data_IF_635803495628
#
_entry.id   IF_635803495628
#
_cell.length_a   1.000
_cell.length_b   1.000
_cell.length_c   1.000
_cell.angle_alpha   90.00
_cell.angle_beta   90.00
_cell.angle_gamma   90.00
#
_symmetry.space_group_name_H-M   'P 1'
#
loop_
_entity.id
_entity.type
_entity.pdbx_description
1 polymer ?
#
# COMPACT_ATOMS: atom_id res chain seq x y z
N UNK A 1 23.49 -7.53 -24.02
CA UNK A 1 22.77 -7.65 -25.24
C UNK A 1 22.62 -6.36 -25.96
N UNK A 2 22.65 -5.39 -25.86
CA UNK A 2 22.71 -3.93 -26.53
C UNK A 2 23.79 -3.82 -27.11
N UNK A 3 24.89 -4.17 -26.66
CA UNK A 3 26.41 -4.51 -27.44
C UNK A 3 26.57 -5.32 -28.26
N UNK A 4 25.65 -6.14 -28.49
CA UNK A 4 25.71 -7.41 -29.57
C UNK A 4 24.85 -6.94 -30.76
N UNK A 5 23.54 -5.66 -30.47
CA UNK A 5 23.32 -5.32 -31.82
C UNK A 5 21.81 -5.37 -31.79
N UNK A 6 21.53 -6.34 -30.58
CA UNK A 6 20.22 -6.89 -30.59
C UNK A 6 19.14 -5.56 -29.71
N UNK A 7 17.84 -5.52 -30.47
CA UNK A 7 16.86 -4.71 -30.03
C UNK A 7 16.09 -5.00 -29.15
N UNK A 8 16.00 -4.15 -28.13
CA UNK A 8 15.43 -4.74 -26.74
C UNK A 8 14.52 -3.79 -26.39
N UNK A 9 13.06 -4.12 -26.46
CA UNK A 9 12.15 -4.00 -25.44
C UNK A 9 11.18 -4.38 -24.21
N UNK A 10 11.88 -3.17 -23.45
CA UNK A 10 11.54 -3.26 -21.76
C UNK A 10 9.77 -2.26 -21.52
N UNK A 11 9.30 -3.03 -20.95
CA UNK A 11 8.53 -2.74 -20.65
C UNK A 11 7.92 -2.66 -19.16
N UNK A 12 8.03 -1.63 -18.35
CA UNK A 12 8.00 -1.18 -16.90
C UNK A 12 7.32 -0.22 -16.49
N UNK A 13 6.77 -0.02 -15.49
CA UNK A 13 5.45 0.88 -14.90
C UNK A 13 7.02 2.24 -14.23
N UNK A 14 7.80 1.82 -13.70
CA UNK A 14 8.83 2.20 -13.26
C UNK A 14 10.17 2.96 -14.04
N UNK A 15 9.16 4.63 -14.06
CA UNK A 15 9.59 5.46 -14.92
C UNK A 15 11.13 5.53 -14.32
N UNK A 16 11.69 5.76 -12.75
CA UNK A 16 12.84 6.02 -13.39
C UNK A 16 14.28 4.90 -14.44
N UNK A 17 13.65 3.32 -13.93
CA UNK A 17 14.39 2.55 -14.91
C UNK A 17 14.30 2.66 -16.02
N UNK A 18 13.09 3.25 -16.69
CA UNK A 18 12.67 3.36 -18.10
C UNK A 18 14.10 4.70 -18.70
N UNK A 19 13.87 5.77 -17.57
CA UNK A 19 14.57 6.83 -17.97
C UNK A 19 15.78 6.59 -18.58
N UNK A 20 16.47 5.89 -17.98
CA UNK A 20 17.77 5.23 -17.21
C UNK A 20 18.24 4.94 -18.69
N UNK A 21 17.84 3.00 -19.15
CA UNK A 21 18.00 2.81 -19.70
C UNK A 21 17.46 2.72 -20.97
N UNK A 22 16.43 3.24 -21.62
CA UNK A 22 15.79 3.88 -23.10
C UNK A 22 16.30 4.61 -23.57
N UNK A 23 16.94 4.66 -25.35
CA UNK A 23 17.03 5.06 -26.38
C UNK A 23 15.63 6.06 -26.86
N UNK A 24 14.57 5.39 -26.64
CA UNK A 24 13.38 5.99 -26.87
C UNK A 24 12.16 5.45 -25.97
N UNK A 25 11.10 6.38 -25.65
CA UNK A 25 9.71 5.86 -24.58
C UNK A 25 8.76 5.94 -25.44
N UNK A 26 7.96 5.16 -25.71
CA UNK A 26 6.07 4.84 -26.26
C UNK A 26 5.61 5.01 -24.92
N UNK A 27 4.60 6.20 -24.69
CA UNK A 27 3.78 5.87 -24.11
C UNK A 27 2.51 5.21 -24.29
N UNK A 28 1.71 4.56 -23.78
CA UNK A 28 0.24 3.95 -24.09
C UNK A 28 -0.52 3.89 -22.80
N UNK A 29 -1.54 4.13 -23.38
CA UNK A 29 -3.02 4.81 -22.31
C UNK A 29 -4.24 4.01 -22.72
N UNK A 30 -4.75 3.37 -22.29
CA UNK A 30 -6.30 2.84 -22.64
C UNK A 30 -6.18 1.35 -23.77
N UNK A 31 -4.68 1.14 -23.82
CA UNK A 31 -4.32 0.51 -25.45
C UNK A 31 -4.31 1.22 -26.53
N UNK A 32 -4.06 2.14 -26.19
CA UNK A 32 -4.11 3.50 -27.42
C UNK A 32 -2.34 4.20 -27.26
N UNK A 33 -1.73 3.69 -28.58
CA UNK A 33 -0.49 5.06 -28.69
C UNK A 33 -1.15 6.22 -28.43
N UNK A 34 0.19 6.81 -27.55
CA UNK A 34 -0.33 8.50 -26.66
C UNK A 34 1.08 9.20 -27.40
N UNK A 35 2.43 8.95 -27.16
CA UNK A 35 4.12 9.47 -27.80
C UNK A 35 4.50 8.59 -28.19
N UNK A 36 5.81 8.04 -28.81
CA UNK A 36 6.66 8.70 -28.73
C UNK A 36 8.00 9.33 -28.54
N UNK A 37 8.86 9.59 -27.82
CA UNK A 37 9.74 10.61 -28.03
C UNK A 37 11.21 9.81 -27.77
N UNK A 38 12.31 10.53 -27.93
CA UNK A 38 13.43 10.05 -27.57
C UNK A 38 13.41 10.48 -26.10
N UNK A 39 14.08 9.08 -24.93
CA UNK A 39 14.45 9.46 -24.18
C UNK A 39 14.90 10.21 -22.93
N UNK A 40 15.56 11.35 -23.64
CA UNK A 40 16.95 12.39 -23.58
C UNK A 40 16.00 13.39 -23.63
N UNK A 41 14.93 13.62 -24.04
CA UNK A 41 13.83 14.85 -24.60
C UNK A 41 13.09 14.65 -23.54
N UNK A 42 12.27 13.81 -22.99
CA UNK A 42 11.03 13.60 -22.08
C UNK A 42 11.85 13.91 -20.22
N UNK A 43 11.11 14.91 -19.53
CA UNK A 43 11.50 14.88 -18.22
C UNK A 43 10.37 13.97 -17.75
N UNK A 44 10.48 13.39 -16.45
CA UNK A 44 9.78 12.60 -16.04
C UNK A 44 8.65 13.17 -15.56
N UNK A 45 8.32 14.51 -14.91
CA UNK A 45 6.56 14.52 -15.36
C UNK A 45 5.87 14.34 -17.04
N UNK A 46 6.62 14.79 -17.92
CA UNK A 46 6.35 14.73 -18.72
C UNK A 46 5.44 13.50 -19.27
N UNK A 47 6.47 12.14 -18.58
CA UNK A 47 5.84 10.86 -19.37
C UNK A 47 5.09 11.10 -18.06
N UNK A 48 5.19 10.74 -17.06
CA UNK A 48 3.19 10.91 -15.87
C UNK A 48 3.03 11.40 -17.01
N UNK A 49 2.81 12.95 -16.98
CA UNK A 49 1.33 13.53 -17.78
C UNK A 49 0.89 12.65 -19.27
N UNK A 50 1.94 12.33 -19.51
CA UNK A 50 1.17 11.24 -21.00
C UNK A 50 0.38 10.11 -20.35
N UNK A 51 0.91 9.69 -19.55
CA UNK A 51 0.15 8.09 -18.78
C UNK A 51 -1.29 8.65 -18.37
N UNK A 52 -1.34 9.69 -17.42
CA UNK A 52 -2.02 10.28 -17.10
C UNK A 52 -3.68 10.99 -18.14
N UNK A 53 -2.82 11.78 -18.91
CA UNK A 53 -3.34 12.52 -19.71
C UNK A 53 -3.86 13.67 -18.59
N UNK A 54 -3.55 14.14 -17.75
CA UNK A 54 -4.01 15.49 -17.36
C UNK A 54 -2.26 15.42 -16.72
N UNK A 55 -2.58 17.17 -16.25
CA UNK A 55 -1.19 17.80 -15.43
C UNK A 55 -1.85 16.94 -14.11
N UNK A 56 -0.55 16.65 -13.46
CA UNK A 56 -0.75 16.39 -12.04
C UNK A 56 0.05 17.27 -11.36
N UNK A 57 -1.28 17.74 -10.65
CA UNK A 57 -0.78 18.94 -9.54
C UNK A 57 0.25 18.21 -8.60
N UNK A 58 0.95 18.88 -7.23
CA UNK A 58 0.87 18.42 -6.11
C UNK A 58 0.32 16.67 -6.19
N UNK A 59 1.68 15.87 -6.34
CA UNK A 59 1.51 14.28 -6.66
C UNK A 59 0.86 13.82 -4.91
N UNK A 60 1.22 14.44 -3.96
CA UNK A 60 1.22 14.02 -2.57
C UNK A 60 0.77 15.93 -2.35
N UNK A 61 -0.70 15.79 -1.32
CA UNK A 61 -0.95 16.94 -0.66
C UNK A 61 0.06 17.46 0.42
N UNK A 62 0.19 18.75 0.21
CA UNK A 62 0.99 19.33 1.65
C UNK A 62 0.86 18.40 3.00
N UNK A 63 1.65 17.97 4.05
CA UNK A 63 1.38 17.23 5.48
C UNK A 63 1.20 18.41 6.31
N UNK A 64 -0.27 18.73 6.34
CA UNK A 64 -1.07 19.33 7.59
C UNK A 64 -1.40 18.74 8.69
N UNK A 65 -1.61 17.35 8.63
CA UNK A 65 -1.52 16.62 9.85
C UNK A 65 -1.14 16.82 11.16
N UNK A 66 -1.11 17.25 12.10
CA UNK A 66 -0.76 16.77 13.55
C UNK A 66 -0.74 15.84 14.39
N UNK A 67 0.29 15.19 14.59
CA UNK A 67 -0.10 13.95 15.43
C UNK A 67 0.00 14.14 16.53
N UNK A 68 -1.42 13.39 17.19
CA UNK A 68 -2.49 13.73 18.32
C UNK A 68 -1.16 12.71 19.46
N UNK A 69 -1.99 11.98 20.54
CA UNK A 69 -1.62 11.21 21.45
C UNK A 69 -1.72 9.87 20.65
N UNK A 70 -0.72 8.57 21.74
CA UNK A 70 -0.78 7.30 21.07
C UNK A 70 -2.12 7.06 21.01
N UNK A 71 -3.00 6.20 19.84
CA UNK A 71 -3.90 5.20 19.26
C UNK A 71 -3.35 4.09 19.75
N UNK A 72 -2.38 3.76 18.63
CA UNK A 72 -2.32 2.65 18.49
C UNK A 72 -1.04 1.93 18.75
N UNK A 73 -1.30 0.91 20.12
CA UNK A 73 0.46 0.41 20.38
C UNK A 73 0.41 -1.30 20.12
N UNK A 74 1.39 -1.48 19.25
CA UNK A 74 2.12 -2.68 18.83
C UNK A 74 3.44 -3.32 19.65
N UNK A 75 3.23 -4.52 20.29
CA UNK A 75 4.22 -5.03 21.25
C UNK A 75 4.69 -6.43 20.89
N UNK A 76 6.00 -6.11 20.70
CA UNK A 76 6.25 -8.47 20.62
C UNK A 76 5.60 -8.49 19.52
N UNK A 77 5.27 -8.30 18.63
CA UNK A 77 3.81 -9.26 17.76
C UNK A 77 4.96 -9.74 17.02
N UNK A 78 4.57 -11.62 16.66
CA UNK A 78 4.87 -12.26 16.04
C UNK A 78 3.75 -12.93 16.11
N UNK A 79 3.69 -14.05 14.31
CA UNK A 79 3.22 -14.81 13.83
C UNK A 79 3.63 -15.94 14.34
N UNK A 80 2.30 -16.84 13.76
CA UNK A 80 2.18 -18.04 14.14
C UNK A 80 3.17 -19.74 12.77
N UNK A 81 2.82 -18.98 11.97
CA UNK A 81 2.71 -19.60 10.85
C UNK A 81 3.81 -19.20 9.43
N UNK A 82 3.81 -17.68 10.03
CA UNK A 82 4.62 -16.53 9.23
C UNK A 82 5.86 -16.38 9.60
N UNK A 83 6.81 -15.85 8.54
CA UNK A 83 8.30 -15.03 9.02
C UNK A 83 8.26 -13.71 10.13
N UNK A 84 6.99 -13.12 10.77
CA UNK A 84 6.66 -11.70 11.76
C UNK A 84 7.41 -12.94 12.96
N UNK A 85 8.06 -11.73 13.28
CA UNK A 85 8.87 -12.12 14.78
C UNK A 85 9.36 -10.29 15.20
N UNK A 86 8.81 -10.79 16.50
CA UNK A 86 9.07 -8.95 17.58
C UNK A 86 8.66 -8.12 17.10
N UNK A 87 7.99 -7.28 16.12
CA UNK A 87 7.45 -6.09 15.54
C UNK A 87 7.02 -5.18 16.62
N UNK A 88 7.34 -4.19 16.97
CA UNK A 88 7.16 -3.34 18.34
C UNK A 88 6.71 -2.02 17.41
N UNK A 89 5.65 -0.84 17.09
CA UNK A 89 5.38 -0.51 16.68
C UNK A 89 4.48 1.01 17.80
N UNK A 90 4.23 2.05 17.19
CA UNK A 90 2.80 3.17 17.37
C UNK A 90 2.91 3.61 16.23
N UNK A 91 0.96 4.41 17.13
CA UNK A 91 0.53 5.20 15.70
C UNK A 91 0.00 6.07 16.30
N UNK A 92 -0.45 7.11 16.01
CA UNK A 92 -0.74 8.39 16.71
C UNK A 92 -2.31 8.79 16.12
N UNK A 93 -2.79 9.54 16.66
CA UNK A 93 -4.10 9.74 16.21
C UNK A 93 -3.70 11.07 14.89
N UNK A 94 -4.36 10.91 14.27
CA UNK A 94 -4.17 11.85 12.75
C UNK A 94 -2.66 11.73 12.17
N UNK A 95 -2.36 10.32 12.63
CA UNK A 95 -0.68 9.73 12.17
C UNK A 95 -0.99 8.54 10.86
N UNK A 96 0.22 9.11 10.09
CA UNK A 96 0.33 8.12 8.89
C UNK A 96 1.32 7.50 9.25
N UNK A 97 1.46 6.44 9.45
CA UNK A 97 2.58 5.15 9.85
C UNK A 97 3.13 4.26 8.27
N UNK A 98 4.38 4.35 8.23
CA UNK A 98 4.50 3.98 7.35
C UNK A 98 5.35 2.71 7.79
N UNK A 99 5.34 1.27 6.62
CA UNK A 99 5.90 0.53 7.34
C UNK A 99 6.68 0.05 6.24
N UNK A 100 8.05 0.19 5.54
CA UNK A 100 8.76 -0.19 4.42
C UNK A 100 9.64 -1.65 4.64
N UNK A 101 9.90 -2.34 3.72
CA UNK A 101 10.90 -3.06 3.65
C UNK A 101 10.72 -4.04 2.10
N UNK A 102 11.92 -4.81 1.98
CA UNK A 102 11.84 -5.57 1.00
C UNK A 102 11.15 -7.04 0.89
N UNK A 103 10.47 -7.50 -0.47
CA UNK A 103 9.41 -8.42 -0.54
C UNK A 103 9.75 -9.15 0.62
N UNK A 104 9.01 -10.09 1.60
CA UNK A 104 9.20 -10.89 2.31
C UNK A 104 9.63 -10.53 3.56
N UNK A 105 9.65 -9.47 3.71
CA UNK A 105 10.34 -8.53 5.33
C UNK A 105 9.23 -8.49 6.34
N UNK A 106 7.74 -8.74 6.13
CA UNK A 106 6.72 -9.36 6.70
C UNK A 106 5.47 -8.44 7.06
N UNK A 107 5.70 -7.08 6.49
CA UNK A 107 5.05 -5.96 6.01
C UNK A 107 3.74 -6.27 6.01
N UNK A 108 3.01 -7.30 4.68
CA UNK A 108 1.90 -7.59 4.79
C UNK A 108 1.39 -8.78 5.72
N UNK A 109 2.22 -9.52 6.55
CA UNK A 109 2.48 -10.43 7.54
C UNK A 109 1.82 -9.39 9.00
N UNK A 110 2.61 -8.60 9.13
CA UNK A 110 2.62 -7.51 9.83
C UNK A 110 0.64 -7.09 10.56
N UNK A 111 0.72 -6.38 9.09
CA UNK A 111 -1.19 -5.44 9.02
C UNK A 111 -2.13 -7.49 8.92
N UNK A 112 -1.98 -8.80 8.45
CA UNK A 112 -3.16 -9.32 8.60
C UNK A 112 -2.70 -10.45 9.81
N UNK A 113 -1.77 -10.14 10.58
CA UNK A 113 -1.62 -10.64 11.79
C UNK A 113 -2.54 -9.29 12.88
N UNK A 114 -2.10 -8.55 12.85
CA UNK A 114 -2.99 -7.19 13.53
C UNK A 114 -4.57 -7.76 13.34
N UNK A 115 -4.43 -7.82 11.94
CA UNK A 115 -6.46 -8.02 11.45
C UNK A 115 -6.62 -9.26 12.07
N UNK A 116 -6.49 -10.15 12.63
CA UNK A 116 -6.27 -11.63 12.60
C UNK A 116 -6.78 -12.49 11.52
N UNK A 117 -6.07 -11.97 10.36
CA UNK A 117 -6.44 -12.92 9.02
C UNK A 117 -5.43 -14.02 9.73
N UNK A 118 -3.99 -13.44 9.69
CA UNK A 118 -3.32 -14.75 10.05
C UNK A 118 -3.18 -15.10 11.47
N UNK A 119 -2.41 -15.70 11.73
CA UNK A 119 -3.01 -16.38 13.47
C UNK A 119 -1.39 -15.61 14.13
N UNK A 120 -1.89 -15.37 15.31
CA UNK A 120 -1.01 -14.16 16.16
C UNK A 120 -0.68 -15.40 16.98
N UNK A 121 0.92 -15.86 17.27
CA UNK A 121 1.09 -16.45 18.65
C UNK A 121 1.71 -15.72 19.52
N UNK A 122 2.21 -14.45 19.68
CA UNK A 122 2.53 -13.66 20.82
C UNK A 122 2.20 -12.39 20.70
N UNK A 123 2.67 -11.28 21.71
CA UNK A 123 2.61 -9.84 21.40
C UNK A 123 0.60 -9.54 21.82
N UNK A 124 1.25 -8.29 22.08
CA UNK A 124 0.15 -7.03 22.40
C UNK A 124 -0.19 -6.12 21.81
N UNK A 125 -1.76 -6.18 21.00
CA UNK A 125 -2.19 -5.00 20.32
C UNK A 125 -3.29 -4.05 21.53
N UNK A 126 -3.09 -2.85 21.70
CA UNK A 126 -3.73 -1.74 22.06
C UNK A 126 -4.52 -0.64 21.20
N UNK A 127 -5.71 -0.49 21.98
CA UNK A 127 -5.98 0.86 21.27
C UNK A 127 -6.47 1.85 22.36
N UNK A 128 -6.24 3.10 21.68
CA UNK A 128 -6.42 3.96 23.11
C UNK A 128 -6.29 3.30 24.53
N UNK A 129 -5.11 2.74 24.29
CA UNK A 129 -4.25 2.27 25.97
C UNK A 129 -5.00 0.98 26.09
N UNK A 130 -5.99 0.45 25.54
CA UNK A 130 -6.89 -0.97 25.62
C UNK A 130 -6.55 -2.08 24.93
N UNK A 131 -6.14 -3.53 25.49
CA UNK A 131 -5.88 -4.64 25.13
C UNK A 131 -6.89 -5.05 23.76
N UNK A 132 -6.74 -5.09 22.77
CA UNK A 132 -7.42 -5.64 21.66
C UNK A 132 -7.00 -7.05 21.55
N UNK A 133 -8.17 -7.97 21.45
CA UNK A 133 -8.33 -9.48 21.14
C UNK A 133 -7.96 -9.46 19.34
N UNK A 134 -7.58 -8.98 18.63
CA UNK A 134 -7.86 -8.93 17.63
C UNK A 134 -7.39 -10.64 16.76
N UNK A 135 -7.41 -11.67 17.44
CA UNK A 135 -7.76 -13.02 16.77
C UNK A 135 -8.25 -13.19 15.67
N UNK A 136 -9.63 -12.55 15.45
CA UNK A 136 -10.05 -13.00 14.03
C UNK A 136 -10.47 -11.66 13.30
N UNK A 137 -11.18 -11.76 12.29
CA UNK A 137 -11.07 -10.30 11.61
C UNK A 137 -12.36 -9.88 12.06
N UNK A 138 -13.56 -10.50 12.19
CA UNK A 138 -15.00 -10.13 12.93
C UNK A 138 -14.92 -8.99 14.86
N UNK A 139 -13.55 -9.77 15.19
CA UNK A 139 -13.01 -9.20 16.30
C UNK A 139 -12.62 -7.84 15.61
N UNK A 140 -11.60 -7.63 15.26
CA UNK A 140 -10.95 -6.15 14.21
C UNK A 140 -11.90 -5.32 14.12
N UNK A 141 -12.93 -5.62 13.10
CA UNK A 141 -13.91 -4.72 12.81
C UNK A 141 -14.58 -4.44 13.85
N UNK A 142 -15.16 -4.89 15.25
CA UNK A 142 -15.64 -4.64 16.08
C UNK A 142 -14.69 -3.60 17.21
N UNK A 143 -13.28 -3.81 17.02
CA UNK A 143 -12.54 -2.86 17.47
C UNK A 143 -12.04 -1.92 16.65
N UNK A 144 -12.56 -1.33 15.69
CA UNK A 144 -12.79 -0.46 14.72
C UNK A 144 -11.20 -0.66 13.62
N UNK A 145 -10.86 -1.91 13.57
CA UNK A 145 -10.08 -2.18 12.71
C UNK A 145 -10.59 -2.03 11.29
N UNK A 146 -9.83 -1.74 9.91
CA UNK A 146 -10.31 -2.14 8.25
C UNK A 146 -8.85 -2.73 8.19
N UNK A 147 -8.68 -3.23 6.85
CA UNK A 147 -7.84 -4.03 6.14
C UNK A 147 -7.61 -3.52 5.00
N UNK A 148 -7.10 -2.93 4.34
CA UNK A 148 -7.29 -2.96 2.88
C UNK A 148 -5.84 -3.74 1.93
N UNK A 149 -6.32 -4.70 1.27
CA UNK A 149 -5.45 -6.23 1.20
C UNK A 149 -4.70 -5.67 -0.10
N UNK A 150 -3.47 -6.05 -0.37
CA UNK A 150 -2.64 -5.70 -1.17
C UNK A 150 -2.92 -6.39 -2.76
N UNK A 151 -3.80 -7.44 -2.95
CA UNK A 151 -4.59 -7.81 -3.96
C UNK A 151 -5.79 -7.90 -4.38
N UNK A 152 -6.43 -6.47 -4.95
CA UNK A 152 -7.77 -6.07 -4.50
C UNK A 152 -8.74 -7.13 -5.31
N UNK A 153 -7.95 -7.91 -6.60
CA UNK A 153 -9.04 -9.16 -7.52
C UNK A 153 -9.28 -10.37 -6.42
N UNK A 154 -8.24 -10.70 -6.05
CA UNK A 154 -8.45 -11.73 -4.92
C UNK A 154 -8.57 -11.46 -3.73
N UNK A 155 -8.77 -10.46 -2.99
CA UNK A 155 -9.01 -10.67 -1.93
C UNK A 155 -9.86 -9.58 -0.98
N UNK A 156 -10.15 -8.33 -2.44
CA UNK A 156 -10.36 -7.03 -1.74
C UNK A 156 -11.51 -6.62 -2.37
N UNK A 157 -11.72 -7.50 -3.41
CA UNK A 157 -13.66 -7.30 -3.76
C UNK A 157 -14.04 -8.31 -3.79
N UNK A 158 -15.49 -8.45 -3.88
CA UNK A 158 -16.74 -9.71 -4.46
C UNK A 158 -16.40 -10.01 -5.94
N UNK A 159 -16.17 -10.12 -6.94
CA UNK A 159 -16.30 -9.95 -8.25
C UNK A 159 -17.64 -10.03 -8.63
N UNK A 160 -18.46 -10.91 -8.27
CA UNK A 160 -19.87 -11.32 -8.45
C UNK A 160 -20.63 -10.05 -7.96
N UNK A 161 -20.72 -9.55 -7.00
CA UNK A 161 -21.08 -8.19 -6.46
C UNK A 161 -21.23 -7.00 -6.86
N UNK A 162 -22.63 -6.15 -7.32
CA UNK A 162 -22.33 -4.86 -7.83
C UNK A 162 -21.00 -4.37 -7.17
N UNK A 163 -20.86 -2.94 -7.61
CA UNK A 163 -20.04 -1.95 -6.89
C UNK A 163 -20.67 -1.28 -5.63
N UNK A 164 -22.25 -1.28 -6.12
CA UNK A 164 -22.60 -1.00 -4.64
C UNK A 164 -22.37 -1.92 -3.49
N UNK A 165 -22.77 -2.78 -3.97
CA UNK A 165 -22.92 -4.22 -2.63
C UNK A 165 -21.54 -4.01 -2.00
N UNK A 166 -20.17 -3.93 -2.99
CA UNK A 166 -18.82 -4.01 -2.37
C UNK A 166 -18.72 -3.22 -1.70
N UNK A 167 -18.90 -1.69 -1.94
CA UNK A 167 -19.10 -0.43 -1.10
C UNK A 167 -19.70 -0.54 0.24
N UNK A 168 -20.89 -1.18 0.19
CA UNK A 168 -21.51 -1.19 1.65
C UNK A 168 -21.10 -2.54 2.50
N UNK A 169 -20.74 -3.10 2.03
CA UNK A 169 -20.48 -5.12 2.32
C UNK A 169 -19.87 -4.93 4.03
N UNK A 170 -19.32 -4.26 4.13
CA UNK A 170 -17.89 -4.08 4.93
C UNK A 170 -19.24 -3.09 6.35
N UNK A 171 -19.79 -2.05 5.78
CA UNK A 171 -20.59 -1.22 7.00
C UNK A 171 -21.76 -1.70 7.20
N UNK A 172 -22.73 -3.27 6.82
CA UNK A 172 -23.53 -4.20 7.14
C UNK A 172 -23.13 -4.63 8.50
N UNK A 173 -22.29 -4.89 8.51
CA UNK A 173 -21.32 -5.11 10.06
C UNK A 173 -21.45 -4.56 11.29
N UNK A 174 -21.27 -3.01 10.92
CA UNK A 174 -21.23 -2.05 11.99
C UNK A 174 -22.54 -1.06 12.11
N UNK A 175 -23.27 -1.11 13.17
CA UNK A 175 -24.03 0.15 13.82
C UNK A 175 -23.78 1.01 14.24
N UNK A 176 -22.25 1.24 14.38
CA UNK A 176 -21.62 2.66 15.46
C UNK A 176 -21.00 3.76 14.29
N UNK A 177 -21.05 4.70 14.75
CA UNK A 177 -19.78 5.58 14.51
C UNK A 177 -19.11 5.64 15.21
N UNK A 178 -17.72 5.27 14.85
CA UNK A 178 -16.57 5.66 15.95
C UNK A 178 -15.68 5.30 14.73
N UNK A 179 -14.65 5.89 15.21
CA UNK A 179 -13.12 5.91 14.77
C UNK A 179 -13.04 4.70 14.16
N UNK A 180 -12.14 4.70 13.33
CA UNK A 180 -11.77 3.84 12.44
C UNK A 180 -10.25 3.38 12.55
N UNK A 181 -9.34 2.77 12.61
CA UNK A 181 -8.05 2.80 12.12
C UNK A 181 -7.66 1.74 10.64
N UNK A 182 -7.10 2.46 9.51
CA UNK A 182 -7.37 2.35 8.50
C UNK A 182 -5.38 1.32 8.42
N UNK A 183 -5.70 -0.04 7.87
CA UNK A 183 -4.77 -0.75 7.81
C UNK A 183 -4.59 -0.71 6.30
N UNK A 184 -3.35 -0.03 5.51
CA UNK A 184 -3.13 0.02 3.85
C UNK A 184 -2.54 -1.32 3.98
N UNK A 185 -2.03 -1.61 2.70
CA UNK A 185 -0.96 -2.22 2.40
C UNK A 185 -0.76 -1.51 1.15
N UNK A 186 0.03 -0.87 0.63
CA UNK A 186 0.62 -0.45 -0.79
C UNK A 186 2.14 -1.36 -1.13
N UNK A 187 2.06 -1.68 -1.88
CA UNK A 187 3.07 -2.02 -2.93
C UNK A 187 3.85 -1.18 -3.71
N UNK A 188 4.65 -0.97 -2.87
CA UNK A 188 6.11 -0.33 -3.76
C UNK A 188 7.00 -1.26 -3.86
N UNK A 189 7.09 -1.74 -5.14
CA UNK A 189 8.73 -2.04 -6.10
C UNK A 189 9.18 -1.20 -5.87
N UNK A 190 10.42 -0.74 -5.19
CA UNK A 190 11.68 -0.38 -5.28
C UNK A 190 12.72 -0.48 -4.36
N UNK A 191 13.59 -1.29 -4.58
CA UNK A 191 14.97 -1.08 -4.39
C UNK A 191 15.74 -0.45 -4.34
N UNK A 192 16.09 1.01 -4.56
CA UNK A 192 16.56 2.13 -4.38
C UNK A 192 15.80 3.25 -4.31
N UNK A 193 15.09 3.77 -3.54
CA UNK A 193 15.03 5.20 -2.94
C UNK A 193 14.37 5.18 -1.71
N UNK A 194 15.16 5.18 -0.76
CA UNK A 194 15.37 6.12 0.68
C UNK A 194 14.60 7.39 0.49
N UNK A 195 13.21 7.28 0.72
CA UNK A 195 12.30 8.44 0.51
C UNK A 195 12.08 9.08 2.33
N UNK A 196 13.29 9.77 2.28
CA UNK A 196 12.65 10.81 3.68
C UNK A 196 11.81 11.60 3.86
N UNK A 197 11.01 11.36 4.57
CA UNK A 197 9.71 12.06 4.58
C UNK A 197 9.86 13.29 5.80
#
# INVERSE_FOLDING_TARGET
LRDRGMGIIYISHKMAEIKRISDEITVMRDGQHVATRPAAELEMNDIIRLMVGRELGNQFPPKTNKPGEVLLEVEHLTGQYNNLRDVSFTARRGEIVGLAGLDGSGRTETLETMFGVATRKDGTIKLDGKVCKNLTPRQSIKNHFALLTEERRATGIFGLLSIRENTVISRHMQRSQTLWVWLWITYSYSATETVSI
#
